data_IF_169425302628
#
_entry.id   IF_169425302628
#
_cell.length_a   1.000
_cell.length_b   1.000
_cell.length_c   1.000
_cell.angle_alpha   90.00
_cell.angle_beta   90.00
_cell.angle_gamma   90.00
#
_symmetry.space_group_name_H-M   'P 1'
#
loop_
_entity.id
_entity.type
_entity.pdbx_description
1 polymer ?
#
# COMPACT_ATOMS: atom_id res chain seq x y z
N UNK A 1 -15.73 -7.41 -20.00
CA UNK A 1 -14.57 -7.04 -20.14
C UNK A 1 -13.84 -6.00 -20.11
N UNK A 2 -14.01 -5.30 -20.76
CA UNK A 2 -13.62 -3.22 -20.31
C UNK A 2 -13.07 -2.85 -19.22
N UNK A 3 -14.34 -3.20 -18.12
CA UNK A 3 -14.24 -2.71 -16.69
C UNK A 3 -12.96 -3.85 -16.02
N UNK A 4 -12.93 -4.94 -16.62
CA UNK A 4 -11.70 -5.78 -15.71
C UNK A 4 -10.73 -5.17 -15.94
N UNK A 5 -10.04 -4.89 -17.49
CA UNK A 5 -8.99 -3.98 -18.28
C UNK A 5 -8.56 -2.70 -17.20
N UNK A 6 -9.81 -2.01 -17.08
CA UNK A 6 -9.43 -0.50 -16.73
C UNK A 6 -9.16 -1.19 -14.86
N UNK A 7 -10.14 -1.69 -14.42
CA UNK A 7 -9.58 -1.73 -13.62
C UNK A 7 -7.80 -2.81 -12.95
N UNK A 8 -7.61 -3.26 -13.39
CA UNK A 8 -6.32 -4.32 -13.22
C UNK A 8 -5.18 -2.95 -13.55
N UNK A 9 -5.59 -1.89 -14.85
CA UNK A 9 -4.26 -1.36 -14.96
C UNK A 9 -4.64 0.03 -14.81
N UNK A 10 -5.31 0.74 -13.28
CA UNK A 10 -5.55 1.81 -12.55
C UNK A 10 -5.13 0.47 -10.89
N UNK A 11 -5.12 -0.30 -10.59
CA UNK A 11 -4.75 -0.87 -9.29
C UNK A 11 -3.13 -1.47 -9.72
N UNK A 12 -2.53 -1.19 -10.69
CA UNK A 12 -1.18 -1.09 -10.56
C UNK A 12 -0.55 -0.42 -10.79
N UNK A 13 -1.40 1.23 -11.04
CA UNK A 13 -0.45 2.29 -11.30
C UNK A 13 -0.58 3.07 -9.50
N UNK A 14 -1.90 2.47 -8.99
CA UNK A 14 -2.05 3.03 -7.56
C UNK A 14 -1.10 2.30 -6.55
N UNK A 15 -0.84 0.82 -7.03
CA UNK A 15 0.00 -0.13 -6.04
C UNK A 15 1.65 0.89 -6.42
N UNK A 16 2.18 1.12 -7.65
CA UNK A 16 3.24 1.80 -7.10
C UNK A 16 3.16 3.16 -6.17
N UNK A 17 1.96 4.08 -6.89
CA UNK A 17 1.68 5.55 -6.12
C UNK A 17 1.81 5.04 -4.49
N UNK A 18 0.90 4.14 -3.84
CA UNK A 18 0.95 3.88 -2.20
C UNK A 18 2.23 3.20 -1.76
N UNK A 19 3.28 2.73 -2.48
CA UNK A 19 4.38 2.07 -2.43
C UNK A 19 5.09 3.02 -1.61
N UNK A 20 5.43 4.53 -1.82
CA UNK A 20 6.31 5.67 -1.26
C UNK A 20 5.22 5.78 0.00
N UNK A 21 3.95 6.40 0.10
CA UNK A 21 3.29 6.32 1.51
C UNK A 21 3.67 5.20 2.35
N UNK A 22 3.42 4.16 1.91
CA UNK A 22 4.17 2.56 2.55
C UNK A 22 5.01 2.73 3.08
N UNK A 23 5.62 2.99 2.53
CA UNK A 23 7.10 3.26 3.09
C UNK A 23 7.26 4.31 3.96
N UNK A 24 6.97 5.32 3.87
CA UNK A 24 7.04 6.73 4.59
C UNK A 24 6.45 6.12 5.75
N UNK A 25 5.28 6.05 5.92
CA UNK A 25 4.49 4.92 7.36
C UNK A 25 5.33 4.25 8.19
N UNK A 26 6.19 3.33 7.66
CA UNK A 26 6.83 2.76 8.43
C UNK A 26 8.23 2.86 8.77
N UNK A 27 9.13 3.86 7.83
CA UNK A 27 9.89 4.94 8.21
C UNK A 27 9.61 5.70 9.21
N UNK A 28 8.41 6.20 9.55
CA UNK A 28 8.28 6.95 10.56
C UNK A 28 7.82 6.15 11.66
N UNK A 29 7.58 5.13 11.60
CA UNK A 29 7.20 3.99 12.64
C UNK A 29 8.32 3.53 13.09
N UNK A 30 9.63 3.20 12.89
CA UNK A 30 10.97 3.17 13.03
C UNK A 30 11.58 4.17 13.57
N UNK A 31 11.33 5.59 13.28
CA UNK A 31 12.33 6.43 13.95
C UNK A 31 11.82 6.57 15.24
N UNK A 32 10.43 6.14 15.56
CA UNK A 32 9.75 6.64 16.84
C UNK A 32 10.63 5.74 17.84
N UNK A 33 11.42 4.25 17.63
CA UNK A 33 11.90 2.94 18.10
C UNK A 33 10.54 2.34 18.69
N UNK A 34 9.65 2.59 17.60
CA UNK A 34 8.24 1.53 18.28
C UNK A 34 8.24 0.40 17.46
N UNK A 35 9.47 -0.08 16.54
CA UNK A 35 9.21 -1.48 15.66
C UNK A 35 11.25 -1.49 15.34
N UNK A 36 11.64 -2.82 15.32
CA UNK A 36 12.93 -3.27 15.69
C UNK A 36 13.13 -3.54 13.98
N UNK A 37 14.75 -2.63 13.83
CA UNK A 37 14.79 -2.58 12.18
C UNK A 37 14.21 -3.74 11.43
N UNK A 38 14.57 -5.12 11.93
CA UNK A 38 14.07 -6.37 11.74
C UNK A 38 12.83 -6.37 10.82
N UNK A 39 12.05 -5.86 12.03
CA UNK A 39 10.99 -6.07 11.24
C UNK A 39 10.39 -4.67 9.95
N UNK A 40 11.19 -3.72 9.81
CA UNK A 40 10.61 -2.92 8.94
C UNK A 40 9.83 -3.42 7.77
N UNK A 41 10.91 -4.45 6.77
CA UNK A 41 10.65 -5.05 5.86
C UNK A 41 9.42 -5.63 5.91
N UNK A 42 8.63 -6.06 6.70
CA UNK A 42 7.46 -6.75 7.26
C UNK A 42 6.57 -6.13 6.92
N UNK A 43 7.03 -5.27 8.14
CA UNK A 43 6.03 -3.87 7.87
C UNK A 43 5.32 -3.28 6.91
N UNK A 44 6.16 -2.64 6.09
CA UNK A 44 5.93 -2.03 4.67
C UNK A 44 4.90 -2.92 3.80
N UNK A 45 5.60 -4.05 3.90
CA UNK A 45 5.05 -5.10 2.41
C UNK A 45 3.26 -5.41 3.91
N UNK A 46 3.02 -5.20 4.64
CA UNK A 46 1.62 -5.41 5.75
C UNK A 46 0.86 -3.92 5.11
N UNK A 47 1.72 -2.94 5.41
CA UNK A 47 0.96 -1.42 5.08
C UNK A 47 0.65 -1.24 3.67
N UNK A 48 1.35 -1.67 2.68
CA UNK A 48 1.77 -1.80 1.01
C UNK A 48 0.36 -2.15 0.74
N UNK A 49 -0.16 -3.82 1.89
CA UNK A 49 -1.47 -4.31 1.05
C UNK A 49 -2.59 -4.08 1.68
N UNK A 50 -1.98 -3.60 2.88
CA UNK A 50 -3.20 -2.68 3.40
C UNK A 50 -3.83 -1.40 2.98
N UNK A 51 -2.91 -1.04 2.40
CA UNK A 51 -3.09 0.52 1.65
C UNK A 51 -3.95 -0.07 0.35
N UNK A 52 -2.81 -0.88 -0.29
CA UNK A 52 -3.74 -1.44 -1.48
C UNK A 52 -5.23 -2.10 -1.76
N UNK A 53 -5.26 -2.83 -0.71
CA UNK A 53 -7.33 -3.57 -0.15
C UNK A 53 -7.67 -1.89 -0.03
N UNK A 54 -7.69 -1.10 0.70
CA UNK A 54 -8.37 -0.29 1.00
C UNK A 54 -8.67 0.67 -0.11
N UNK A 55 -7.82 0.90 -0.91
CA UNK A 55 -8.03 1.83 -2.11
C UNK A 55 -8.98 0.70 -3.31
N UNK A 56 -8.40 -0.26 -3.38
CA UNK A 56 -9.65 -1.16 -4.47
C UNK A 56 -10.46 -1.43 -3.74
N UNK A 57 -11.20 -1.30 -2.68
CA UNK A 57 -12.30 -1.25 -2.14
C UNK A 57 -12.81 -0.11 -2.14
N UNK A 58 -12.11 1.04 -2.24
CA UNK A 58 -12.74 2.66 -2.45
C UNK A 58 -13.06 2.67 -3.63
N UNK A 59 -12.31 2.41 -4.72
CA UNK A 59 -12.67 2.46 -6.26
C UNK A 59 -13.53 1.38 -6.87
N UNK A 60 -13.89 0.22 -6.04
CA UNK A 60 -15.24 -0.62 -6.46
C UNK A 60 -16.59 0.22 -6.00
N UNK A 61 -16.74 1.00 -4.80
CA UNK A 61 -17.92 1.47 -4.17
C UNK A 61 -17.63 3.09 -3.90
N UNK A 62 -17.09 3.96 -4.15
CA UNK A 62 -17.18 5.35 -5.03
C UNK A 62 -17.39 5.35 -5.95
#
# INVERSE_FOLDING_TARGET
MLNIVLVLVFSIVMLFFMSYPAMKTADWLEAQKIIPSSWHKWLVILITILFSLLIGLFLRYA
#
